data_IF_545436351533
#
_entry.id   IF_545436351533
#
_cell.length_a   1.000
_cell.length_b   1.000
_cell.length_c   1.000
_cell.angle_alpha   90.00
_cell.angle_beta   90.00
_cell.angle_gamma   90.00
#
_symmetry.space_group_name_H-M   'P 1'
#
loop_
_entity.id
_entity.type
_entity.pdbx_description
1 polymer ?
#
# COMPACT_ATOMS: atom_id res chain seq x y z
N UNK A 1 -8.35 -3.68 -11.00
CA UNK A 1 -8.78 -5.40 -11.86
C UNK A 1 -8.26 -6.46 -10.78
N UNK A 2 -7.20 -6.85 -10.68
CA UNK A 2 -6.89 -8.14 -10.10
C UNK A 2 -7.26 -7.72 -8.44
N UNK A 3 -7.37 -6.72 -8.30
CA UNK A 3 -7.55 -6.79 -6.49
C UNK A 3 -8.95 -6.82 -6.11
N UNK A 4 -10.29 -6.51 -7.51
CA UNK A 4 -11.87 -7.19 -7.33
C UNK A 4 -11.56 -8.19 -7.64
N UNK A 5 -11.10 -9.30 -8.57
CA UNK A 5 -11.21 -10.48 -8.59
C UNK A 5 -10.61 -10.95 -7.64
N UNK A 6 -9.70 -11.16 -6.77
CA UNK A 6 -9.40 -11.62 -5.55
C UNK A 6 -9.99 -11.15 -4.02
N UNK A 7 -10.61 -10.33 -4.09
CA UNK A 7 -11.51 -9.18 -2.90
C UNK A 7 -12.90 -10.10 -3.50
N UNK A 8 -13.75 -9.46 -4.31
CA UNK A 8 -15.17 -9.92 -4.69
C UNK A 8 -15.37 -11.38 -5.61
N UNK A 9 -14.90 -11.98 -6.01
CA UNK A 9 -14.67 -12.46 -6.98
C UNK A 9 -14.05 -13.86 -6.58
N UNK A 10 -13.28 -14.10 -5.42
CA UNK A 10 -13.03 -15.18 -4.73
C UNK A 10 -11.46 -15.76 -5.92
N UNK A 11 -11.07 -15.18 -6.59
CA UNK A 11 -10.13 -15.74 -7.53
C UNK A 11 -8.71 -16.16 -6.59
N UNK A 12 -7.53 -16.69 -7.23
CA UNK A 12 -6.41 -16.59 -6.62
C UNK A 12 -5.39 -15.47 -7.48
N UNK A 13 -4.24 -14.97 -7.08
CA UNK A 13 -4.06 -13.86 -7.59
C UNK A 13 -3.36 -14.08 -8.75
N UNK A 14 -2.85 -15.31 -9.33
CA UNK A 14 -2.39 -15.87 -10.18
C UNK A 14 -3.49 -16.07 -11.02
N UNK A 15 -4.36 -16.51 -10.92
CA UNK A 15 -5.59 -16.18 -12.33
C UNK A 15 -6.01 -14.81 -12.49
N UNK A 16 -6.38 -13.90 -11.43
CA UNK A 16 -6.36 -12.50 -11.34
C UNK A 16 -5.76 -11.88 -12.10
N UNK A 17 -3.95 -12.15 -12.17
CA UNK A 17 -3.14 -11.60 -12.50
C UNK A 17 -2.50 -12.54 -13.89
N UNK A 18 -3.23 -13.27 -14.56
CA UNK A 18 -3.23 -14.22 -15.71
C UNK A 18 -3.46 -13.16 -17.12
N UNK A 19 -4.49 -12.47 -16.91
CA UNK A 19 -4.50 -11.69 -18.63
C UNK A 19 -3.78 -10.46 -18.40
N UNK A 20 -2.89 -10.19 -17.55
CA UNK A 20 -1.67 -9.05 -17.75
C UNK A 20 -0.46 -9.60 -17.66
N UNK A 21 -0.05 -11.51 -17.39
CA UNK A 21 1.44 -11.55 -18.55
C UNK A 21 1.79 -10.72 -19.83
N UNK A 22 1.24 -11.22 -20.55
CA UNK A 22 1.67 -10.92 -21.84
C UNK A 22 2.37 -9.32 -21.57
N UNK A 23 1.61 -8.65 -20.73
CA UNK A 23 2.09 -7.08 -20.62
C UNK A 23 3.37 -6.46 -19.28
N UNK A 24 4.22 -7.84 -19.39
CA UNK A 24 5.26 -7.31 -18.39
C UNK A 24 6.29 -6.88 -18.61
N UNK A 25 6.25 -6.07 -20.06
CA UNK A 25 7.84 -5.36 -20.44
C UNK A 25 7.01 -3.85 -20.12
N UNK A 26 5.64 -3.91 -20.04
CA UNK A 26 4.92 -2.26 -19.71
C UNK A 26 4.60 -2.04 -18.25
N UNK A 27 4.40 -3.26 -17.31
CA UNK A 27 4.16 -3.18 -16.47
C UNK A 27 5.54 -3.15 -15.51
N UNK A 28 5.74 -1.73 -15.31
CA UNK A 28 7.23 -1.79 -14.45
C UNK A 28 6.90 -1.60 -13.21
N UNK A 29 7.59 -2.93 -12.74
CA UNK A 29 8.00 -3.03 -10.97
C UNK A 29 8.08 -1.52 -10.46
N UNK A 30 7.78 -1.58 -9.09
CA UNK A 30 7.84 -0.37 -7.97
C UNK A 30 9.46 -0.39 -7.54
N UNK A 31 10.24 0.11 -7.96
CA UNK A 31 11.35 0.51 -6.72
C UNK A 31 11.79 2.01 -6.13
N UNK A 32 11.84 1.54 -4.66
CA UNK A 32 11.98 3.22 -4.31
C UNK A 32 13.48 3.89 -4.79
N UNK A 33 13.16 5.16 -5.30
CA UNK A 33 13.67 5.95 -6.11
C UNK A 33 14.95 6.34 -4.91
N UNK A 34 14.51 5.88 -3.63
CA UNK A 34 15.79 6.13 -2.32
C UNK A 34 16.93 6.07 -3.16
N UNK A 35 18.10 6.78 -2.48
CA UNK A 35 19.22 7.35 -2.51
C UNK A 35 20.55 6.75 -3.63
N UNK A 36 20.39 7.07 -4.39
CA UNK A 36 21.66 6.54 -6.02
C UNK A 36 22.64 6.65 -5.10
N UNK A 37 22.79 6.58 -3.67
CA UNK A 37 23.95 6.21 -3.38
C UNK A 37 24.35 5.36 -2.59
N UNK A 38 23.33 4.41 -2.33
CA UNK A 38 22.71 2.78 -1.88
C UNK A 38 23.05 1.96 -3.19
N UNK A 39 24.07 1.23 -3.64
CA UNK A 39 24.48 0.28 -4.60
C UNK A 39 23.30 -1.18 -4.21
N UNK A 40 22.32 -0.82 -2.85
CA UNK A 40 21.91 -2.08 -2.67
C UNK A 40 20.43 -2.66 -3.48
N UNK A 41 20.51 -3.39 -3.92
CA UNK A 41 19.15 -3.71 -5.08
C UNK A 41 18.06 -3.56 -4.27
N UNK A 42 17.08 -2.71 -3.91
CA UNK A 42 15.81 -2.78 -3.47
C UNK A 42 14.86 -3.75 -4.06
N UNK A 43 14.09 -4.10 -3.52
CA UNK A 43 12.86 -4.97 -3.79
C UNK A 43 11.99 -4.81 -5.02
N UNK A 44 11.92 -5.42 -6.06
CA UNK A 44 11.17 -4.97 -7.22
C UNK A 44 9.43 -5.37 -6.73
N UNK A 45 8.73 -4.42 -6.30
CA UNK A 45 7.69 -4.75 -6.01
C UNK A 45 6.86 -5.28 -7.43
N UNK A 46 6.08 -6.09 -7.30
CA UNK A 46 5.48 -6.09 -8.71
C UNK A 46 3.67 -5.81 -8.35
N UNK A 47 3.13 -5.83 -9.35
CA UNK A 47 1.20 -5.78 -9.20
C UNK A 47 0.83 -7.74 -8.05
N UNK A 48 1.58 -8.29 -9.07
CA UNK A 48 1.29 -9.67 -8.23
C UNK A 48 2.26 -9.95 -7.30
N UNK A 49 2.75 -9.18 -6.40
CA UNK A 49 3.68 -9.61 -5.24
C UNK A 49 2.45 -8.31 -4.29
N UNK A 50 1.75 -7.36 -5.05
CA UNK A 50 0.88 -6.57 -4.05
C UNK A 50 -0.60 -7.10 -3.80
N UNK A 51 -0.91 -8.22 -5.16
CA UNK A 51 -2.26 -8.30 -4.99
C UNK A 51 -2.04 -10.06 -3.95
N UNK A 52 -0.75 -10.64 -3.72
CA UNK A 52 -0.77 -11.66 -3.01
C UNK A 52 -0.58 -11.44 -1.72
N UNK A 53 -0.23 -10.39 -1.46
CA UNK A 53 -0.21 -9.48 -0.30
C UNK A 53 -1.50 -9.02 0.32
N UNK A 54 -2.17 -8.40 -0.68
CA UNK A 54 -3.87 -8.29 0.08
C UNK A 54 -4.62 -10.05 0.20
N UNK A 55 -4.21 -11.08 -0.53
CA UNK A 55 -4.93 -12.19 -0.07
C UNK A 55 -4.48 -12.98 0.80
N UNK A 56 -3.17 -12.72 1.21
CA UNK A 56 -2.58 -13.15 2.38
C UNK A 56 -3.08 -12.12 3.61
N UNK A 57 -3.42 -10.48 3.06
CA UNK A 57 -3.98 -9.93 4.49
C UNK A 57 -5.29 -10.53 4.74
N UNK A 58 -6.09 -10.89 3.46
CA UNK A 58 -7.73 -11.55 3.82
C UNK A 58 -7.70 -12.99 4.45
N UNK A 59 -6.64 -13.76 4.28
CA UNK A 59 -6.85 -14.99 4.78
C UNK A 59 -5.87 -14.90 6.14
N UNK A 60 -5.68 -13.98 6.59
CA UNK A 60 -4.89 -14.02 8.01
C UNK A 60 -6.07 -12.56 9.17
N UNK A 61 -7.29 -12.38 8.13
CA UNK A 61 -8.24 -11.78 8.99
C UNK A 61 -7.67 -9.69 8.70
N UNK A 62 -6.34 -9.75 8.74
CA UNK A 62 -6.09 -8.21 8.52
C UNK A 62 -6.81 -7.46 8.04
N UNK A 63 -7.51 -7.94 6.53
CA UNK A 63 -8.35 -6.93 5.86
C UNK A 63 -9.72 -7.52 5.45
N UNK A 64 -10.66 -6.92 5.70
CA UNK A 64 -12.17 -7.72 5.47
C UNK A 64 -12.91 -6.32 4.88
N UNK A 65 -13.03 -7.35 3.71
CA UNK A 65 -13.65 -5.64 2.85
C UNK A 65 -14.69 -5.22 3.10
N UNK A 66 -16.17 -6.32 3.71
CA UNK A 66 -17.07 -5.77 4.24
C UNK A 66 -17.15 -4.83 5.52
N UNK A 67 -15.86 -4.55 6.30
CA UNK A 67 -16.08 -4.47 7.34
C UNK A 67 -15.19 -2.93 7.36
N UNK A 68 -14.40 -2.99 6.51
CA UNK A 68 -13.36 -1.30 5.73
C UNK A 68 -14.21 -0.38 6.57
N UNK A 69 -13.33 0.54 7.01
CA UNK A 69 -14.46 2.06 7.19
C UNK A 69 -12.98 3.00 6.41
N UNK A 70 -14.41 3.27 5.40
CA UNK A 70 -13.61 4.46 4.35
C UNK A 70 -13.10 5.83 5.28
N UNK A 71 -13.98 6.27 5.71
CA UNK A 71 -14.19 7.58 6.62
C UNK A 71 -13.32 7.39 7.60
N UNK A 72 -12.71 6.64 8.41
CA UNK A 72 -11.70 6.82 9.68
C UNK A 72 -10.42 6.56 8.90
N UNK A 73 -10.38 5.79 7.67
CA UNK A 73 -8.85 5.68 6.56
C UNK A 73 -9.05 6.90 5.84
N UNK A 74 -9.34 8.09 5.45
CA UNK A 74 -9.31 9.31 4.83
C UNK A 74 -9.19 9.96 5.99
N UNK A 75 -9.40 10.12 7.08
CA UNK A 75 -9.44 11.03 7.94
C UNK A 75 -7.95 10.86 8.20
N UNK A 76 -6.84 9.31 8.70
CA UNK A 76 -6.52 8.78 9.14
C UNK A 76 -4.85 9.69 8.06
N UNK A 77 -5.02 9.46 6.52
CA UNK A 77 -4.86 9.67 5.60
C UNK A 77 -3.95 10.93 5.13
N UNK A 78 -4.54 12.16 6.14
CA UNK A 78 -4.49 13.38 5.86
C UNK A 78 -2.88 13.87 6.17
N UNK A 79 -1.92 14.74 5.99
CA UNK A 79 -0.39 14.89 6.62
C UNK A 79 -0.81 15.34 8.02
N UNK A 80 -1.91 16.33 8.52
CA UNK A 80 -2.39 17.16 9.55
C UNK A 80 -2.92 15.40 10.47
N UNK A 81 -3.11 14.64 10.04
CA UNK A 81 -3.13 13.45 11.04
C UNK A 81 -1.83 12.73 11.15
N UNK A 82 -1.11 13.06 10.33
CA UNK A 82 0.38 11.75 10.91
C UNK A 82 0.41 10.93 9.43
N UNK A 83 -0.65 10.77 8.54
CA UNK A 83 -0.83 9.88 7.63
C UNK A 83 -0.67 8.43 8.25
N UNK A 84 -1.75 7.99 8.74
CA UNK A 84 -1.64 6.91 9.99
C UNK A 84 -2.89 5.48 9.34
N UNK A 85 -2.13 4.14 8.77
CA UNK A 85 -2.45 3.25 8.60
C UNK A 85 -2.20 1.77 9.34
N UNK A 86 -3.47 1.26 9.70
CA UNK A 86 -3.16 -0.28 10.40
C UNK A 86 -2.66 -0.87 9.05
N UNK A 87 -1.54 -1.75 9.27
CA UNK A 87 -1.26 -2.77 8.56
C UNK A 87 -1.70 -3.78 9.58
N UNK A 88 -1.51 -4.13 10.31
CA UNK A 88 -2.26 -4.92 11.54
C UNK A 88 -3.53 -4.33 12.15
N UNK A 89 -4.64 -4.69 12.39
CA UNK A 89 -5.10 -3.80 13.19
C UNK A 89 -4.74 -4.14 14.60
N UNK A 90 -4.86 -3.07 15.48
CA UNK A 90 -4.52 -2.87 16.83
C UNK A 90 -2.93 -3.72 17.15
N UNK A 91 -2.26 -3.42 15.60
CA UNK A 91 -0.72 -4.47 16.17
C UNK A 91 0.42 -3.35 15.57
N UNK A 92 0.10 -3.56 14.11
CA UNK A 92 1.34 -2.53 13.49
C UNK A 92 0.70 -1.28 12.73
N UNK A 93 1.12 -0.62 12.90
CA UNK A 93 0.81 0.86 12.07
C UNK A 93 2.01 1.68 11.37
N UNK A 94 1.49 2.05 10.01
CA UNK A 94 2.54 2.82 9.63
C UNK A 94 1.88 4.07 9.62
N UNK A 95 2.84 5.29 9.77
CA UNK A 95 2.51 6.56 10.15
C UNK A 95 4.17 7.53 9.42
N UNK A 96 3.55 8.50 9.11
CA UNK A 96 4.73 9.45 8.19
C UNK A 96 5.44 9.53 9.80
N UNK A 97 7.38 10.33 9.19
CA UNK A 97 7.63 10.19 10.03
C UNK A 97 7.77 12.02 10.67
N UNK A 98 7.64 12.19 11.82
CA UNK A 98 7.47 13.11 12.92
C UNK A 98 7.38 14.63 12.06
N UNK A 99 6.83 15.33 11.41
CA UNK A 99 7.00 16.66 11.35
C UNK A 99 7.65 17.64 12.01
N UNK A 100 9.34 18.33 11.79
CA UNK A 100 9.50 19.22 12.95
C UNK A 100 8.42 20.63 12.30
N UNK A 101 8.11 21.42 13.39
CA UNK A 101 7.44 22.48 13.72
C UNK A 101 8.11 23.57 12.43
N UNK A 102 9.32 23.75 12.15
CA UNK A 102 10.17 24.44 11.52
C UNK A 102 9.70 24.38 9.74
N UNK A 103 9.54 22.75 9.32
CA UNK A 103 9.12 21.75 8.57
C UNK A 103 7.64 22.54 7.89
N UNK A 104 7.04 21.99 8.83
CA UNK A 104 5.63 23.29 8.52
C UNK A 104 5.30 24.41 8.19
N UNK A 105 6.19 25.14 8.45
CA UNK A 105 6.32 26.93 8.20
C UNK A 105 6.87 26.87 6.73
N UNK A 106 7.75 25.90 6.24
CA UNK A 106 8.48 26.23 4.69
C UNK A 106 7.52 25.43 3.65
N UNK A 107 6.31 24.07 3.83
CA UNK A 107 5.89 23.74 3.31
C UNK A 107 4.52 23.76 3.10
N UNK A 108 3.88 25.18 3.97
CA UNK A 108 2.43 25.20 3.98
C UNK A 108 1.53 24.79 4.60
N UNK A 109 1.76 23.45 4.64
CA UNK A 109 0.97 22.47 5.29
C UNK A 109 0.03 22.83 6.56
N UNK A 110 -0.88 22.78 6.77
CA UNK A 110 -1.63 23.28 7.39
C UNK A 110 -2.04 22.37 8.96
N UNK A 111 -1.44 22.56 10.30
CA UNK A 111 -1.56 21.90 11.35
C UNK A 111 -2.83 21.14 11.35
#
# INVERSE_FOLDING_TARGET
MCAYQVVCMGRTPEEAFEPFKSYNGVLIPFVDAGDESVSVKTFELTVLDCVRGLKQAMQLGWYKFNTFDCEAYEKAYTMGAGDMNWIIPNQIMALSSPISPYMVKQEGVKP
#
